data_IF_329072911318
#
_entry.id   IF_329072911318
#
_cell.length_a   1.000
_cell.length_b   1.000
_cell.length_c   1.000
_cell.angle_alpha   90.00
_cell.angle_beta   90.00
_cell.angle_gamma   90.00
#
_symmetry.space_group_name_H-M   'P 1'
#
loop_
_entity.id
_entity.type
_entity.pdbx_description
1 polymer ?
#
# COMPACT_ATOMS: atom_id res chain seq x y z
N UNK A 1 2.83 -9.16 0.71
CA UNK A 1 3.50 -7.61 1.00
C UNK A 1 2.34 -6.80 1.47
N UNK A 2 2.92 -6.44 2.53
CA UNK A 2 2.00 -5.51 3.07
C UNK A 2 2.54 -4.10 3.41
N UNK A 3 1.18 -3.31 3.72
CA UNK A 3 1.92 -1.59 3.84
C UNK A 3 0.72 -0.95 4.58
N UNK A 4 0.88 0.42 4.59
CA UNK A 4 0.00 1.00 5.21
C UNK A 4 -0.20 2.36 3.86
N UNK A 5 -1.03 3.82 4.19
CA UNK A 5 -1.02 4.63 3.72
C UNK A 5 -0.86 5.66 4.52
N UNK A 6 -0.11 6.65 4.52
CA UNK A 6 -0.01 7.63 5.55
C UNK A 6 -0.02 8.80 4.55
N UNK A 7 -0.47 10.04 4.65
CA UNK A 7 -0.68 11.26 4.03
C UNK A 7 -0.67 10.42 2.69
N UNK A 8 -1.26 9.52 1.96
CA UNK A 8 -1.55 9.68 0.39
C UNK A 8 -0.37 8.61 -0.23
N UNK A 9 0.69 8.18 0.98
CA UNK A 9 1.87 7.52 0.05
C UNK A 9 1.93 6.18 1.03
N UNK A 10 2.20 5.24 -0.14
CA UNK A 10 2.33 3.87 0.31
C UNK A 10 3.53 3.77 1.24
N UNK A 11 3.65 2.57 2.99
CA UNK A 11 4.82 3.07 3.41
C UNK A 11 4.66 1.77 4.01
N UNK A 12 5.44 0.84 3.07
CA UNK A 12 5.55 -0.96 3.30
C UNK A 12 6.28 -1.47 4.91
N UNK A 13 5.25 -2.28 4.67
CA UNK A 13 5.87 -3.04 6.33
C UNK A 13 7.22 -4.02 6.33
N UNK A 14 7.83 -3.68 7.18
CA UNK A 14 8.77 -4.35 7.62
C UNK A 14 8.48 -5.97 7.85
N UNK A 15 9.71 -6.79 7.46
CA UNK A 15 9.29 -8.21 6.20
C UNK A 15 10.32 -9.10 7.64
N UNK A 16 11.40 -8.54 8.01
CA UNK A 16 11.89 -9.70 8.70
C UNK A 16 11.51 -9.53 10.55
N UNK A 17 11.26 -8.09 10.94
CA UNK A 17 10.66 -8.22 12.07
C UNK A 17 10.13 -6.48 12.69
N UNK A 18 8.67 -6.91 13.18
CA UNK A 18 7.57 -5.93 13.14
C UNK A 18 7.34 -5.39 14.60
N UNK A 19 7.02 -4.85 14.94
CA UNK A 19 6.94 -4.00 16.62
C UNK A 19 5.57 -3.39 15.89
N UNK A 20 4.76 -3.15 17.47
CA UNK A 20 3.18 -2.42 17.12
C UNK A 20 2.96 -2.48 18.60
N UNK A 21 1.61 -1.81 18.86
CA UNK A 21 1.64 -1.28 20.21
C UNK A 21 -0.07 -1.96 20.32
N UNK A 22 -0.67 -3.51 20.73
CA UNK A 22 -1.60 -3.61 20.67
C UNK A 22 -2.68 -3.38 21.94
N UNK A 23 -3.09 -2.40 22.27
CA UNK A 23 -3.60 -1.65 23.67
C UNK A 23 -2.63 -1.20 24.65
N UNK A 24 -2.27 -1.59 25.62
CA UNK A 24 -1.44 -1.27 26.57
C UNK A 24 -0.01 -1.58 26.13
N UNK A 25 0.02 -2.73 24.97
CA UNK A 25 1.12 -4.02 25.14
C UNK A 25 2.27 -3.27 23.43
N UNK A 26 3.40 -3.43 23.95
CA UNK A 26 4.13 -3.35 22.74
C UNK A 26 4.64 -4.94 22.41
N UNK A 27 4.16 -5.16 21.07
CA UNK A 27 4.54 -6.40 20.52
C UNK A 27 5.38 -6.39 19.53
N UNK A 28 6.35 -7.99 19.73
CA UNK A 28 7.71 -7.52 18.45
C UNK A 28 7.49 -8.88 18.41
N UNK A 29 7.48 -8.80 16.81
CA UNK A 29 7.04 -10.33 16.32
C UNK A 29 8.56 -10.44 15.20
N UNK A 30 9.22 -11.87 15.29
CA UNK A 30 9.94 -11.96 14.13
C UNK A 30 9.38 -12.84 13.03
N UNK A 31 9.58 -12.07 12.01
CA UNK A 31 9.20 -13.11 10.93
C UNK A 31 7.55 -12.83 10.85
N UNK A 32 6.48 -11.92 11.09
CA UNK A 32 5.70 -11.67 11.41
C UNK A 32 4.73 -12.79 10.44
N UNK A 33 3.42 -12.66 10.66
CA UNK A 33 2.46 -13.64 9.50
C UNK A 33 1.29 -12.88 9.68
N UNK A 34 0.43 -12.59 8.65
CA UNK A 34 -0.47 -12.12 8.00
C UNK A 34 -1.14 -11.20 9.40
N UNK A 35 -1.62 -12.24 10.03
CA UNK A 35 -2.30 -11.55 11.51
C UNK A 35 -1.52 -10.33 11.91
N UNK A 36 -0.39 -10.65 12.04
CA UNK A 36 0.64 -9.68 13.16
C UNK A 36 0.54 -8.49 12.35
N UNK A 37 0.57 -8.36 10.59
CA UNK A 37 0.69 -7.14 10.00
C UNK A 37 -0.72 -6.66 10.53
N UNK A 38 -2.16 -7.45 10.08
CA UNK A 38 -3.25 -6.26 9.65
C UNK A 38 -3.19 -5.79 11.44
N UNK A 39 -2.74 -6.50 12.63
CA UNK A 39 -2.96 -6.13 14.47
C UNK A 39 -2.41 -5.13 14.06
N UNK A 40 -1.79 -4.99 13.54
CA UNK A 40 -0.08 -3.76 13.41
C UNK A 40 -0.98 -2.34 12.67
N UNK A 41 -2.09 -2.59 11.63
CA UNK A 41 -2.44 -1.87 11.51
C UNK A 41 -1.60 -1.45 9.87
N UNK A 42 -1.34 -2.75 9.44
CA UNK A 42 -1.01 -2.70 7.51
C UNK A 42 -1.70 -3.90 7.02
N UNK A 43 -2.29 -3.32 5.71
CA UNK A 43 -3.13 -4.20 5.08
C UNK A 43 -2.37 -4.88 3.45
N UNK A 44 -2.79 -5.97 3.22
CA UNK A 44 -2.07 -6.25 1.92
C UNK A 44 -2.27 -5.74 0.65
N UNK A 45 -0.82 -5.63 0.04
CA UNK A 45 -0.80 -4.59 -1.27
C UNK A 45 -0.96 -5.40 -2.31
N UNK A 46 -2.17 -5.12 -3.05
CA UNK A 46 -2.61 -5.89 -4.38
C UNK A 46 -2.09 -4.77 -5.42
N UNK A 47 -1.38 -5.60 -6.43
CA UNK A 47 -1.17 -4.89 -7.79
C UNK A 47 -2.06 -5.11 -8.77
N UNK A 48 -2.54 -3.97 -9.58
CA UNK A 48 -3.18 -4.52 -10.65
C UNK A 48 -2.03 -4.45 -11.56
N UNK A 49 -2.60 -4.73 -12.85
CA UNK A 49 -1.58 -4.55 -14.26
C UNK A 49 -0.61 -3.61 -14.49
N UNK A 50 0.64 -3.83 -14.45
CA UNK A 50 1.49 -2.60 -14.28
C UNK A 50 1.70 -1.88 -16.02
N UNK A 51 1.08 -0.88 -16.38
CA UNK A 51 1.53 -0.70 -18.30
C UNK A 51 3.33 -0.52 -18.26
N UNK A 52 3.42 -1.29 -19.34
CA UNK A 52 4.81 -0.82 -19.81
C UNK A 52 5.38 0.86 -20.17
N UNK A 53 5.08 1.42 -19.82
CA UNK A 53 5.08 2.87 -19.76
C UNK A 53 4.39 3.45 -18.89
N UNK A 54 5.07 3.56 -17.82
CA UNK A 54 4.64 4.20 -16.63
C UNK A 54 5.05 5.30 -16.62
N UNK A 55 5.65 6.54 -17.35
CA UNK A 55 5.69 7.82 -17.75
C UNK A 55 4.30 8.39 -18.25
N UNK A 56 3.42 7.69 -18.93
CA UNK A 56 2.08 7.61 -19.20
C UNK A 56 1.02 7.62 -17.92
N UNK A 57 1.17 7.03 -17.54
CA UNK A 57 0.40 6.43 -15.80
C UNK A 57 0.66 7.38 -14.91
N UNK A 58 -0.42 7.91 -13.95
CA UNK A 58 -0.42 7.90 -12.78
C UNK A 58 -0.88 7.21 -11.75
N UNK A 59 0.16 6.36 -10.78
CA UNK A 59 -0.05 5.49 -9.83
C UNK A 59 -1.39 6.13 -8.73
N UNK A 60 -1.87 5.15 -8.10
CA UNK A 60 -2.92 6.20 -7.36
C UNK A 60 -3.12 4.20 -6.31
N UNK A 61 -3.41 5.06 -5.10
CA UNK A 61 -3.63 4.13 -4.56
C UNK A 61 -5.33 3.95 -3.91
N UNK A 62 -5.69 2.44 -3.61
CA UNK A 62 -7.24 2.46 -3.83
C UNK A 62 -7.43 1.78 -2.20
N UNK A 63 -7.40 2.51 -1.08
CA UNK A 63 -7.65 1.33 0.08
C UNK A 63 -8.80 1.08 0.09
N UNK A 64 -9.38 -0.42 0.56
CA UNK A 64 -10.48 -0.83 1.15
C UNK A 64 -9.87 -1.38 2.46
N UNK A 65 -11.62 -2.34 3.51
CA UNK A 65 -10.52 -2.22 5.10
C UNK A 65 -9.70 -3.53 5.01
N UNK A 66 -9.58 -4.38 3.55
CA UNK A 66 -8.78 -5.21 4.11
C UNK A 66 -7.71 -5.36 2.51
N UNK A 67 -7.70 -4.42 2.05
CA UNK A 67 -6.20 -4.42 0.66
C UNK A 67 -6.15 -2.79 0.69
N UNK A 68 -4.84 -2.68 -0.04
CA UNK A 68 -4.87 -1.45 -0.34
C UNK A 68 -3.96 -2.07 -2.47
N UNK A 69 -5.29 -1.42 -3.36
CA UNK A 69 -4.90 -1.30 -4.22
C UNK A 69 -3.75 -0.68 -5.54
N UNK A 70 -2.74 -1.01 -5.74
CA UNK A 70 -2.21 -0.31 -7.03
C UNK A 70 -2.62 -0.08 -8.16
N UNK A 71 -2.80 1.01 -8.15
CA UNK A 71 -3.72 1.43 -9.76
C UNK A 71 -2.97 2.29 -10.72
N UNK A 72 -3.33 2.17 -12.16
CA UNK A 72 -3.05 3.22 -12.95
C UNK A 72 -3.21 3.96 -13.34
N UNK A 73 -3.72 5.09 -13.68
CA UNK A 73 -4.38 5.90 -14.51
C UNK A 73 -3.51 6.92 -15.78
N UNK A 74 -4.26 6.55 -16.85
CA UNK A 74 -4.30 7.15 -17.80
C UNK A 74 -3.55 8.77 -17.46
N UNK A 75 -2.23 9.76 -17.23
CA UNK A 75 -2.36 10.48 -17.18
C UNK A 75 -2.25 11.52 -18.32
N UNK A 76 -2.14 11.63 -19.11
CA UNK A 76 -2.19 12.09 -20.57
C UNK A 76 -2.95 12.83 -21.02
N UNK A 77 -4.81 12.32 -20.52
CA UNK A 77 -5.65 12.37 -21.29
C UNK A 77 -5.64 13.96 -20.84
N UNK A 78 -5.00 14.30 -19.30
CA UNK A 78 -5.75 15.67 -18.52
C UNK A 78 -5.07 17.01 -19.79
N UNK A 79 -4.17 16.61 -20.36
CA UNK A 79 -3.62 17.57 -21.28
C UNK A 79 -4.22 17.39 -22.32
N UNK A 80 -4.86 16.78 -23.01
CA UNK A 80 -4.70 16.95 -23.61
C UNK A 80 -5.75 17.70 -24.43
N UNK A 81 -6.14 17.67 -23.56
CA UNK A 81 -7.35 18.26 -23.76
C UNK A 81 -6.92 19.30 -23.90
N UNK A 82 -6.49 19.68 -23.73
CA UNK A 82 -6.63 20.62 -23.79
C UNK A 82 -6.70 21.48 -24.27
N UNK A 83 -6.31 21.20 -24.75
CA UNK A 83 -6.21 20.92 -25.10
C UNK A 83 -5.84 22.07 -25.30
#
# INVERSE_FOLDING_TARGET
MYGKLVNGELLRAPEKMLQYIAGDKHICCINPAEKDYIQAGYKKIVYTDVPEDTETYIKKYVETEEEIKVEYDIKSDTEEKEA
#
